data_IF_834895354206
#
_entry.id   IF_834895354206
#
_cell.length_a   1.000
_cell.length_b   1.000
_cell.length_c   1.000
_cell.angle_alpha   90.00
_cell.angle_beta   90.00
_cell.angle_gamma   90.00
#
_symmetry.space_group_name_H-M   'P 1'
#
loop_
_entity.id
_entity.type
_entity.pdbx_description
1 polymer ?
#
# COMPACT_ATOMS: atom_id res chain seq x y z
N UNK A 1 -2.01 -1.28 -12.99
CA UNK A 1 -1.34 -0.55 -12.20
C UNK A 1 -2.10 1.06 -12.21
N UNK A 2 -2.86 1.76 -12.51
CA UNK A 2 -3.89 2.52 -12.14
C UNK A 2 -4.67 2.49 -10.90
N UNK A 3 -4.97 1.37 -10.73
CA UNK A 3 -5.80 1.36 -9.31
C UNK A 3 -4.77 0.72 -8.34
N UNK A 4 -3.97 0.23 -8.46
CA UNK A 4 -2.99 -0.39 -7.71
C UNK A 4 -2.20 1.23 -7.13
N UNK A 5 -2.22 2.19 -7.90
CA UNK A 5 -1.48 3.53 -7.24
C UNK A 5 -2.56 4.42 -6.51
N UNK A 6 -3.82 4.24 -6.80
CA UNK A 6 -4.92 5.02 -6.15
C UNK A 6 -5.38 3.82 -4.61
N UNK A 7 -5.21 2.71 -4.80
CA UNK A 7 -5.70 1.93 -3.69
C UNK A 7 -4.09 1.96 -2.50
N UNK A 8 -3.15 1.58 -3.02
CA UNK A 8 -1.89 1.91 -1.79
C UNK A 8 -1.97 3.26 -1.44
N UNK A 9 -2.18 4.63 -2.00
CA UNK A 9 -2.56 5.81 -1.82
C UNK A 9 -3.64 6.09 -0.55
N UNK A 10 -4.58 5.22 -0.87
CA UNK A 10 -6.15 5.48 0.03
C UNK A 10 -5.62 4.43 1.35
N UNK A 11 -5.12 2.96 0.82
CA UNK A 11 -4.57 2.29 2.40
C UNK A 11 -4.25 3.32 3.27
N UNK A 12 -2.64 3.38 2.85
CA UNK A 12 -1.83 4.27 3.84
C UNK A 12 -2.63 5.30 4.51
N UNK A 13 -3.22 6.40 3.53
CA UNK A 13 -3.76 7.09 4.03
C UNK A 13 -4.70 6.96 5.01
N UNK A 14 -5.69 6.06 4.91
CA UNK A 14 -6.73 5.26 5.72
C UNK A 14 -6.35 4.62 7.29
N UNK A 15 -4.73 3.69 7.11
CA UNK A 15 -4.09 3.47 7.38
C UNK A 15 -3.77 4.48 9.11
N UNK A 16 -2.83 5.24 8.97
CA UNK A 16 -2.37 6.69 9.15
C UNK A 16 -3.60 7.40 10.10
N UNK A 17 -4.67 7.93 9.76
CA UNK A 17 -5.34 8.12 10.02
C UNK A 17 -6.36 7.68 11.31
N UNK A 18 -6.32 6.09 10.96
CA UNK A 18 -6.98 5.52 11.60
C UNK A 18 -5.83 5.43 13.05
N UNK A 19 -4.42 5.42 13.07
CA UNK A 19 -3.68 5.47 14.08
C UNK A 19 -3.52 6.61 14.58
N UNK A 20 -3.79 7.59 14.42
CA UNK A 20 -4.08 8.71 14.85
C UNK A 20 -5.43 9.09 15.66
N UNK A 21 -6.70 8.67 15.00
CA UNK A 21 -7.83 8.62 16.14
C UNK A 21 -7.54 7.61 17.20
N UNK A 22 -7.08 6.68 17.00
CA UNK A 22 -6.65 5.35 17.80
C UNK A 22 -5.80 5.79 19.35
N UNK A 23 -4.85 6.54 18.96
CA UNK A 23 -3.81 7.69 19.80
C UNK A 23 -4.58 8.66 20.40
N UNK A 24 -5.38 9.33 19.63
CA UNK A 24 -6.16 10.31 20.08
C UNK A 24 -7.18 9.94 21.44
N UNK A 25 -7.83 8.96 20.88
CA UNK A 25 -8.58 8.36 22.00
C UNK A 25 -7.74 7.62 23.37
N UNK A 26 -7.15 6.75 22.94
CA UNK A 26 -6.30 6.33 24.22
C UNK A 26 -6.07 7.36 24.98
N UNK A 27 -5.24 8.72 24.61
CA UNK A 27 -4.53 9.97 25.24
C UNK A 27 -6.07 10.39 25.70
N UNK A 28 -6.95 10.67 25.45
CA UNK A 28 -7.85 11.38 26.30
C UNK A 28 -8.46 10.78 27.10
N UNK A 29 -8.80 9.25 27.48
CA UNK A 29 -9.01 8.50 28.35
C UNK A 29 -7.98 7.84 29.29
N UNK A 30 -7.00 8.86 29.28
CA UNK A 30 -5.46 8.56 30.13
C UNK A 30 -6.05 9.89 30.98
N UNK A 31 -7.20 9.82 31.81
CA UNK A 31 -7.37 10.73 32.80
C UNK A 31 -6.92 10.12 34.31
N UNK A 32 -6.87 10.98 35.26
CA UNK A 32 -6.39 10.47 36.28
C UNK A 32 -7.71 10.82 37.12
N UNK A 33 -8.64 10.36 37.18
CA UNK A 33 -10.21 10.05 37.57
C UNK A 33 -10.44 9.09 38.54
N UNK A 34 -10.56 8.79 39.65
CA UNK A 34 -11.00 8.31 40.50
C UNK A 34 -12.46 7.79 40.47
N UNK A 35 -13.06 6.66 39.53
CA UNK A 35 -15.19 6.54 39.91
C UNK A 35 -14.61 5.23 40.75
N UNK A 36 -14.97 5.56 42.13
CA UNK A 36 -15.15 4.59 43.22
C UNK A 36 -13.96 4.42 43.92
N UNK A 37 -13.27 2.59 43.79
CA UNK A 37 -12.30 2.25 44.30
C UNK A 37 -11.20 1.64 43.00
N UNK A 38 -11.84 2.33 41.30
CA UNK A 38 -10.99 2.08 40.34
C UNK A 38 -10.15 3.40 39.83
N UNK A 39 -9.29 3.84 39.47
CA UNK A 39 -8.54 4.96 38.94
C UNK A 39 -8.91 4.12 37.20
N UNK A 40 -9.48 5.12 36.51
CA UNK A 40 -9.78 4.93 34.97
C UNK A 40 -8.36 4.80 34.40
N UNK A 41 -7.73 5.56 34.82
CA UNK A 41 -6.03 5.73 34.13
C UNK A 41 -5.39 4.30 34.79
N UNK A 42 -5.87 3.60 35.52
CA UNK A 42 -4.99 1.92 35.51
C UNK A 42 -5.65 1.46 34.31
N UNK A 43 -7.44 1.35 34.39
CA UNK A 43 -8.11 0.35 33.21
C UNK A 43 -7.63 0.40 31.85
N UNK A 44 -7.44 1.82 31.68
CA UNK A 44 -7.33 2.38 30.12
C UNK A 44 -5.95 1.92 30.24
N UNK A 45 -5.22 1.79 31.06
CA UNK A 45 -3.41 1.23 30.58
C UNK A 45 -3.58 -0.44 30.61
N UNK A 46 -4.40 -0.71 31.21
CA UNK A 46 -4.39 -2.47 31.42
C UNK A 46 -5.44 -2.86 29.94
N UNK A 47 -6.01 -1.88 29.12
CA UNK A 47 -7.09 -2.51 28.43
C UNK A 47 -6.63 -1.81 26.78
N UNK A 48 -7.11 -0.03 26.70
CA UNK A 48 -7.15 0.56 25.33
C UNK A 48 -5.85 0.95 25.23
N UNK A 49 -4.78 1.51 26.23
CA UNK A 49 -3.56 1.96 25.91
C UNK A 49 -2.55 0.47 25.66
N UNK A 50 -2.32 -1.07 26.00
CA UNK A 50 -2.48 -2.00 25.75
C UNK A 50 -2.59 -2.63 24.00
N UNK A 51 -4.06 -1.86 23.34
CA UNK A 51 -4.20 -2.24 22.07
C UNK A 51 -3.35 -1.58 21.65
N UNK A 52 -3.48 0.14 21.96
CA UNK A 52 -3.22 1.74 21.22
C UNK A 52 -2.18 1.00 20.82
N UNK A 53 -0.73 0.69 21.63
CA UNK A 53 0.33 0.24 21.89
C UNK A 53 0.55 -0.54 21.00
N UNK A 54 -0.04 -2.01 21.20
CA UNK A 54 0.72 -3.26 20.20
C UNK A 54 -0.28 -2.46 18.56
N UNK A 55 -0.83 -1.82 18.45
CA UNK A 55 -1.16 -1.55 16.99
C UNK A 55 -0.10 -0.23 16.50
N UNK A 56 0.05 0.42 17.12
CA UNK A 56 1.82 1.81 16.99
C UNK A 56 2.59 0.82 16.61
N UNK A 57 3.16 -0.33 17.39
CA UNK A 57 4.36 -0.98 16.64
C UNK A 57 3.94 -2.12 15.70
N UNK A 58 2.70 -2.26 15.20
CA UNK A 58 2.40 -2.95 13.99
C UNK A 58 1.90 -2.38 13.31
N UNK A 59 1.67 -1.13 13.15
CA UNK A 59 0.84 -0.20 11.95
C UNK A 59 1.60 -0.66 10.71
N UNK A 60 2.84 0.35 10.64
CA UNK A 60 4.20 -0.04 9.74
C UNK A 60 4.02 -1.58 8.69
N UNK A 61 4.02 -2.28 9.84
CA UNK A 61 4.14 -4.06 9.41
C UNK A 61 3.10 -3.74 8.56
N UNK A 62 1.49 -3.86 9.33
CA UNK A 62 0.54 -3.75 8.43
C UNK A 62 0.41 -2.96 6.91
N UNK A 63 0.78 -1.76 7.15
CA UNK A 63 0.60 -1.39 6.17
C UNK A 63 1.89 -1.80 4.90
N UNK A 64 3.15 -1.95 5.25
CA UNK A 64 4.06 -2.43 4.23
C UNK A 64 3.54 -3.96 3.92
N UNK A 65 2.97 -4.59 4.85
CA UNK A 65 2.59 -5.93 3.96
C UNK A 65 1.61 -5.99 2.94
N UNK A 66 0.73 -5.01 3.26
CA UNK A 66 -0.93 -5.11 2.52
C UNK A 66 -0.11 -4.17 1.10
N UNK A 67 0.52 -3.40 0.89
CA UNK A 67 1.15 -2.70 -0.01
C UNK A 67 1.97 -3.65 -0.30
N UNK A 68 3.08 -4.69 -0.13
CA UNK A 68 3.89 -5.77 -0.70
C UNK A 68 2.53 -6.64 -1.50
N UNK A 69 1.72 -6.71 -0.44
CA UNK A 69 0.65 -8.02 -1.14
C UNK A 69 -0.14 -7.61 -2.44
N UNK A 70 -0.36 -5.94 -2.25
CA UNK A 70 -0.45 -5.31 -3.61
C UNK A 70 0.27 -5.58 -4.98
N UNK A 71 1.28 -5.15 -4.71
CA UNK A 71 2.20 -5.88 -5.84
C UNK A 71 2.22 -7.38 -6.19
N UNK A 72 2.23 -8.28 -4.93
CA UNK A 72 1.97 -9.37 -5.68
C UNK A 72 1.19 -10.20 -6.67
N UNK A 73 -0.04 -9.43 -5.95
CA UNK A 73 -1.34 -9.34 -6.57
C UNK A 73 -1.38 -8.92 -8.34
N UNK A 74 -0.44 -7.87 -8.49
CA UNK A 74 0.05 -7.57 -10.10
C UNK A 74 0.74 -8.83 -10.46
N UNK A 75 1.64 -9.02 -9.85
CA UNK A 75 2.11 -9.85 -10.59
C UNK A 75 1.31 -11.39 -10.72
N UNK A 76 0.15 -11.67 -10.33
CA UNK A 76 -0.10 -12.72 -9.96
C UNK A 76 -1.25 -12.49 -11.46
N UNK A 77 -2.17 -11.30 -11.58
CA UNK A 77 -2.94 -11.02 -12.23
C UNK A 77 -2.49 -10.89 -13.78
N UNK A 78 -1.13 -10.68 -13.80
CA UNK A 78 0.08 -10.89 -14.98
C UNK A 78 0.35 -11.75 -15.51
N UNK A 79 0.19 -12.73 -14.75
CA UNK A 79 0.61 -13.88 -15.15
C UNK A 79 -0.25 -15.10 -15.39
N UNK A 80 -1.78 -14.98 -15.12
CA UNK A 80 -2.88 -15.10 -15.15
C UNK A 80 -3.70 -14.59 -16.29
N UNK A 81 -3.31 -13.75 -16.54
CA UNK A 81 -4.27 -12.33 -18.20
C UNK A 81 -2.94 -12.27 -19.42
N UNK A 82 -2.45 -13.29 -19.29
CA UNK A 82 -1.45 -13.93 -21.00
C UNK A 82 -2.21 -13.62 -21.87
N UNK A 83 -1.78 -12.93 -22.76
CA UNK A 83 -2.85 -12.24 -24.29
C UNK A 83 -2.54 -13.56 -25.13
N UNK A 84 -3.14 -13.93 -26.21
CA UNK A 84 -3.18 -14.44 -27.49
C UNK A 84 -2.10 -12.99 -28.33
N UNK A 85 -2.53 -11.99 -28.52
CA UNK A 85 -1.73 -10.75 -28.80
C UNK A 85 -1.04 -10.14 -28.63
N UNK A 86 0.35 -10.62 -28.56
CA UNK A 86 1.49 -9.91 -27.84
C UNK A 86 1.61 -8.60 -28.61
N UNK A 87 1.57 -8.58 -29.83
CA UNK A 87 2.15 -7.42 -30.43
C UNK A 87 2.02 -6.23 -29.85
N UNK A 88 0.52 -6.03 -29.97
CA UNK A 88 -0.29 -4.96 -30.06
C UNK A 88 -0.54 -4.00 -28.65
N UNK A 89 -0.40 -5.25 -27.54
CA UNK A 89 -0.76 -4.91 -26.59
C UNK A 89 0.46 -4.53 -25.68
N UNK A 90 1.81 -5.19 -25.92
CA UNK A 90 3.17 -4.57 -25.30
C UNK A 90 3.33 -2.84 -26.02
N UNK A 91 2.62 -2.61 -27.05
CA UNK A 91 2.78 -0.30 -27.22
C UNK A 91 1.59 0.01 -26.43
N UNK A 92 0.68 -0.88 -25.83
CA UNK A 92 -0.69 -0.14 -24.78
C UNK A 92 0.10 0.03 -23.53
N UNK A 93 0.78 -1.04 -23.16
CA UNK A 93 1.28 -1.10 -21.95
C UNK A 93 2.25 -0.40 -21.72
N UNK A 94 3.33 0.26 -22.61
CA UNK A 94 4.57 1.05 -22.92
C UNK A 94 4.09 2.28 -22.03
N UNK A 95 2.84 2.79 -23.12
CA UNK A 95 1.97 3.78 -23.15
C UNK A 95 1.54 4.34 -21.63
N UNK A 96 0.60 2.96 -21.55
CA UNK A 96 0.15 3.00 -19.61
C UNK A 96 1.32 3.24 -18.78
N UNK A 97 2.13 2.54 -18.56
CA UNK A 97 3.30 2.49 -17.91
C UNK A 97 3.73 4.10 -17.76
N UNK A 98 4.31 4.85 -18.62
CA UNK A 98 4.65 6.13 -18.80
C UNK A 98 3.49 6.98 -18.37
N UNK A 99 2.13 6.76 -18.55
CA UNK A 99 1.15 7.66 -17.58
C UNK A 99 0.65 7.24 -16.13
N UNK A 100 0.86 6.05 -15.80
CA UNK A 100 0.59 5.66 -14.79
C UNK A 100 1.98 6.53 -13.84
N UNK A 101 3.31 6.08 -14.70
CA UNK A 101 4.62 6.77 -13.80
C UNK A 101 4.58 8.40 -13.90
N UNK A 102 3.94 9.37 -14.53
CA UNK A 102 3.58 10.56 -14.50
C UNK A 102 2.58 10.68 -13.10
N UNK A 103 1.32 9.82 -13.21
CA UNK A 103 0.47 9.61 -11.70
C UNK A 103 1.32 9.78 -10.49
N UNK A 104 2.31 8.68 -10.44
CA UNK A 104 2.92 8.36 -9.77
C UNK A 104 3.93 9.51 -8.71
N UNK A 105 4.47 10.39 -9.59
CA UNK A 105 5.29 10.87 -9.18
C UNK A 105 4.19 12.44 -8.53
N UNK A 106 3.46 12.38 -9.29
CA UNK A 106 2.50 13.33 -8.69
C UNK A 106 1.51 12.91 -6.98
N UNK A 107 0.95 11.61 -6.79
CA UNK A 107 0.96 11.10 -5.90
C UNK A 107 2.15 11.11 -5.02
N UNK A 108 3.24 11.11 -4.95
CA UNK A 108 4.24 10.97 -4.55
C UNK A 108 4.87 12.39 -3.80
N UNK A 109 4.30 13.17 -4.65
CA UNK A 109 4.80 15.11 -4.16
C UNK A 109 3.68 15.05 -3.49
N UNK A 110 2.36 14.93 -3.76
CA UNK A 110 0.95 15.02 -3.12
C UNK A 110 1.20 14.25 -1.02
N UNK A 111 1.21 13.53 -1.50
CA UNK A 111 1.79 12.79 -0.06
C UNK A 111 2.95 13.22 0.52
N UNK A 112 3.77 13.65 0.26
CA UNK A 112 4.73 14.58 0.96
C UNK A 112 4.59 15.43 1.50
N UNK A 113 3.50 16.62 0.95
CA UNK A 113 2.90 17.59 1.19
C UNK A 113 2.22 17.41 2.56
N UNK A 114 1.34 16.04 2.11
CA UNK A 114 0.32 15.60 3.32
C UNK A 114 1.16 15.76 4.44
N UNK A 115 2.28 14.96 4.53
CA UNK A 115 2.78 14.22 5.79
C UNK A 115 3.76 15.49 6.77
N UNK A 116 3.97 16.15 5.38
CA UNK A 116 4.66 17.89 5.97
C UNK A 116 3.71 18.78 6.18
N UNK A 117 2.90 18.59 6.52
CA UNK A 117 1.79 19.66 6.81
C UNK A 117 1.16 20.27 7.99
N UNK A 118 1.39 18.94 8.97
CA UNK A 118 1.34 19.17 10.60
C UNK A 118 2.49 17.93 11.05
N UNK A 119 3.03 18.78 12.27
CA UNK A 119 3.71 17.72 13.40
C UNK A 119 2.89 16.44 13.43
N UNK A 120 1.79 16.08 13.54
CA UNK A 120 1.08 14.97 14.23
C UNK A 120 1.51 14.37 13.28
N UNK A 121 0.75 14.60 11.86
CA UNK A 121 0.73 13.74 10.71
C UNK A 121 2.29 13.00 10.47
N UNK A 122 3.47 14.34 10.61
CA UNK A 122 4.51 13.95 10.49
C UNK A 122 5.06 12.63 11.21
N UNK A 123 4.83 12.69 12.48
CA UNK A 123 5.11 11.78 13.57
C UNK A 123 4.54 10.67 13.15
N UNK A 124 3.63 10.43 12.69
CA UNK A 124 2.40 9.13 12.54
C UNK A 124 3.37 8.19 10.95
N UNK A 125 3.28 9.41 10.39
CA UNK A 125 3.88 8.81 8.92
C UNK A 125 5.34 8.39 8.78
N UNK A 126 6.58 9.18 9.47
CA UNK A 126 7.90 9.56 9.44
C UNK A 126 8.12 8.66 10.51
N UNK A 127 7.71 8.80 11.94
CA UNK A 127 8.22 8.30 13.15
C UNK A 127 7.20 6.59 13.76
N UNK A 128 5.83 6.53 13.14
CA UNK A 128 5.65 5.30 13.55
C UNK A 128 5.23 4.19 12.28
N UNK A 129 5.39 5.26 11.00
CA UNK A 129 5.41 3.99 9.61
C UNK A 129 5.74 4.26 8.84
N UNK A 130 7.37 4.63 9.02
CA UNK A 130 8.53 5.18 7.94
C UNK A 130 8.15 3.96 6.22
N UNK A 131 8.14 2.38 6.91
CA UNK A 131 8.36 1.72 5.27
C UNK A 131 7.53 2.01 4.78
N UNK A 132 5.77 2.33 5.36
CA UNK A 132 4.86 2.58 4.34
C UNK A 132 4.99 3.42 3.93
N UNK A 133 5.38 4.61 4.67
CA UNK A 133 5.51 5.92 4.34
C UNK A 133 6.56 6.23 2.75
N UNK A 134 7.80 5.55 2.86
CA UNK A 134 8.93 5.19 1.71
C UNK A 134 8.35 4.50 0.88
N UNK A 135 7.33 4.01 1.27
CA UNK A 135 6.65 3.21 -0.38
C UNK A 135 6.30 3.96 -0.96
N UNK A 136 5.47 4.75 -0.29
CA UNK A 136 4.49 6.13 -0.99
C UNK A 136 5.73 6.86 -2.10
N UNK A 137 6.64 7.44 -1.05
CA UNK A 137 7.66 8.45 -1.51
C UNK A 137 8.50 8.15 -2.62
N UNK A 138 8.67 6.77 -2.61
CA UNK A 138 9.37 5.67 -3.76
C UNK A 138 8.45 5.01 -4.72
N UNK A 139 7.38 5.50 -4.89
CA UNK A 139 6.37 4.85 -5.53
C UNK A 139 6.55 5.17 -7.17
N UNK A 140 7.00 5.94 -7.60
CA UNK A 140 7.62 6.21 -9.32
C UNK A 140 8.13 5.04 -9.55
N UNK A 141 9.31 5.06 -8.63
CA UNK A 141 10.29 3.67 -8.67
C UNK A 141 9.96 2.75 -8.69
N UNK A 142 8.92 2.15 -7.67
CA UNK A 142 8.08 0.82 -7.91
C UNK A 142 7.16 0.80 -8.56
N UNK A 143 6.46 2.09 -9.11
CA UNK A 143 5.65 1.65 -10.43
C UNK A 143 6.42 0.99 -11.79
N UNK A 144 7.85 1.87 -12.25
CA UNK A 144 8.64 1.34 -13.21
C UNK A 144 8.90 0.21 -13.05
N UNK A 145 9.60 -0.15 -11.65
CA UNK A 145 10.00 -1.68 -12.32
C UNK A 145 8.93 -2.83 -11.78
N UNK A 146 7.85 -2.56 -10.76
CA UNK A 146 6.87 -3.48 -11.10
C UNK A 146 6.11 -3.33 -11.90
N UNK A 147 5.79 -2.30 -13.27
CA UNK A 147 5.28 -2.01 -14.00
C UNK A 147 6.00 -2.88 -15.43
N UNK A 148 7.46 -2.42 -15.47
CA UNK A 148 8.51 -3.77 -16.68
C UNK A 148 8.05 -5.39 -16.00
N UNK A 149 8.32 -5.74 -14.61
CA UNK A 149 8.17 -6.76 -14.44
C UNK A 149 6.93 -7.47 -14.73
N UNK A 150 5.90 -6.84 -14.80
CA UNK A 150 4.20 -7.13 -15.28
C UNK A 150 4.38 -7.44 -16.49
N UNK A 151 5.25 -6.57 -17.22
CA UNK A 151 4.74 -6.61 -18.74
C UNK A 151 5.61 -7.99 -19.28
N UNK A 152 7.21 -7.97 -18.40
CA UNK A 152 7.68 -9.39 -19.08
C UNK A 152 6.98 -10.41 -18.57
N UNK A 153 6.17 -10.50 -17.43
CA UNK A 153 5.30 -11.74 -17.21
C UNK A 153 4.15 -12.02 -18.27
N UNK A 154 4.13 -11.13 -18.50
CA UNK A 154 2.40 -10.94 -19.31
C UNK A 154 3.09 -11.53 -20.51
N UNK A 155 4.32 -11.18 -20.99
CA UNK A 155 4.76 -11.53 -22.51
C UNK A 155 5.60 -12.48 -22.49
N UNK A 156 6.60 -12.51 -21.62
CA UNK A 156 7.64 -14.13 -21.25
C UNK A 156 6.91 -15.66 -22.16
N UNK A 157 5.28 -15.36 -21.63
CA UNK A 157 4.84 -16.61 -22.17
C UNK A 157 4.22 -16.57 -23.95
N UNK A 158 5.46 -16.57 -24.85
CA UNK A 158 5.20 -17.27 -26.18
C UNK A 158 3.73 -18.19 -26.22
N UNK A 159 2.57 -17.79 -26.71
CA UNK A 159 1.77 -19.00 -26.52
C UNK A 159 2.32 -20.74 -27.41
N UNK A 160 1.79 -21.61 -26.64
CA UNK A 160 2.35 -22.83 -27.09
C UNK A 160 1.28 -22.85 -28.52
N UNK A 161 1.58 -22.97 -29.71
CA UNK A 161 1.64 -22.98 -30.96
C UNK A 161 0.40 -23.88 -31.11
N UNK A 162 -0.38 -23.69 -31.83
CA UNK A 162 -1.69 -24.23 -32.27
C UNK A 162 -1.44 -25.40 -33.11
N UNK A 163 -0.18 -26.75 -32.78
CA UNK A 163 0.11 -27.60 -33.29
C UNK A 163 -0.32 -28.84 -33.01
N UNK A 164 -1.08 -28.81 -32.00
CA UNK A 164 -1.44 -30.01 -31.43
C UNK A 164 -2.72 -30.39 -31.20
N UNK A 165 -3.75 -29.46 -32.95
CA UNK A 165 -5.26 -29.61 -33.12
C UNK A 165 -5.13 -30.37 -34.50
N UNK A 166 -3.88 -30.02 -35.04
CA UNK A 166 -4.20 -30.66 -36.40
C UNK A 166 -3.53 -32.21 -36.98
N UNK A 167 -3.19 -33.18 -35.80
CA UNK A 167 -2.49 -34.14 -35.79
C UNK A 167 -3.60 -35.45 -35.60
N UNK A 168 -4.39 -35.02 -35.38
CA UNK A 168 -5.78 -36.05 -35.01
C UNK A 168 -6.87 -35.99 -36.51
N UNK A 169 -6.01 -35.82 -37.68
CA UNK A 169 -6.70 -36.14 -39.39
C UNK A 169 -7.18 -37.86 -39.27
#
# INVERSE_FOLDING_TARGET
LFLFLFAAFLIIIFLGIYVFLFNTVSTNLDIDEDFGQVNLKDVNALTFGRINQAFLDSADYIGFTVLFSLVLLMFLNAYFLRGEYPRLFIIIDIVLLVFAYILSVYISETYSLLINSTSLLSNIYVNIMPKSSAFILNLPMIIGIVGCVVMILSYSGMPRKKEEISFNG
#
